data_IF_366428305151
#
_entry.id   IF_366428305151
#
_cell.length_a   1.000
_cell.length_b   1.000
_cell.length_c   1.000
_cell.angle_alpha   90.00
_cell.angle_beta   90.00
_cell.angle_gamma   90.00
#
_symmetry.space_group_name_H-M   'P 1'
#
loop_
_entity.id
_entity.type
_entity.pdbx_description
1 polymer ?
#
# COMPACT_ATOMS: atom_id res chain seq x y z
N UNK A 1 -2.12 -2.75 15.13
CA UNK A 1 -0.68 -2.99 15.66
C UNK A 1 -0.42 -2.62 13.99
N UNK A 2 0.68 -1.48 13.62
CA UNK A 2 0.63 -1.36 12.70
C UNK A 2 1.63 -1.82 11.89
N UNK A 3 1.42 -1.88 10.19
CA UNK A 3 2.22 -2.22 9.19
C UNK A 3 2.85 -0.98 8.84
N UNK A 4 4.83 -1.34 8.96
CA UNK A 4 5.30 -0.02 8.35
C UNK A 4 5.31 -0.44 6.89
N UNK A 5 4.85 0.49 6.15
CA UNK A 5 4.97 0.37 4.37
C UNK A 5 5.95 1.44 4.04
N UNK A 6 6.54 1.12 3.06
CA UNK A 6 7.59 1.61 2.09
C UNK A 6 7.12 1.75 0.97
N UNK A 7 7.22 3.22 0.82
CA UNK A 7 6.78 3.63 -0.71
C UNK A 7 8.43 3.69 -1.56
N UNK A 8 8.00 2.61 -2.24
CA UNK A 8 9.56 2.31 -3.77
C UNK A 8 9.18 2.91 -4.45
N UNK A 9 8.03 3.85 -4.94
CA UNK A 9 8.66 5.34 -6.22
C UNK A 9 9.12 6.61 -5.67
N UNK A 10 9.15 6.92 -6.88
CA UNK A 10 9.77 8.71 -6.18
C UNK A 10 8.29 9.31 -5.75
N UNK A 11 7.62 9.39 -6.51
CA UNK A 11 5.95 10.39 -6.34
C UNK A 11 5.57 9.92 -4.87
N UNK A 12 4.89 10.64 -4.53
CA UNK A 12 4.10 10.28 -3.44
C UNK A 12 2.84 9.33 -3.05
N UNK A 13 2.73 8.60 -2.32
CA UNK A 13 1.49 7.56 -2.43
C UNK A 13 0.19 7.98 -1.53
N UNK A 14 -0.71 8.06 -1.23
CA UNK A 14 -1.85 7.97 -0.01
C UNK A 14 -2.20 7.15 -0.16
N UNK A 15 -2.43 6.18 1.28
CA UNK A 15 -3.38 5.23 1.92
C UNK A 15 -4.35 5.68 2.61
N UNK A 16 -5.44 4.96 1.99
CA UNK A 16 -6.89 4.44 2.94
C UNK A 16 -6.82 3.62 3.49
N UNK A 17 -7.29 3.42 4.26
CA UNK A 17 -6.76 2.71 5.60
C UNK A 17 -8.38 1.62 5.70
N UNK A 18 -8.74 0.45 5.97
CA UNK A 18 -10.35 0.16 7.01
C UNK A 18 -10.64 1.00 7.64
N UNK A 19 -11.54 1.66 7.82
CA UNK A 19 -12.66 2.74 8.92
C UNK A 19 -12.15 4.24 8.21
N UNK A 20 -11.79 4.14 7.10
CA UNK A 20 -11.13 5.87 5.97
C UNK A 20 -10.18 6.45 6.79
N UNK A 21 -9.48 6.44 7.11
CA UNK A 21 -7.59 7.26 7.89
C UNK A 21 -7.48 7.18 6.59
N UNK A 22 -6.57 8.20 6.24
CA UNK A 22 -5.65 8.21 5.32
C UNK A 22 -4.64 8.68 5.40
N UNK A 23 -3.55 8.20 5.04
CA UNK A 23 -2.25 8.60 5.28
C UNK A 23 -1.30 8.71 4.13
N UNK A 24 -0.49 10.02 4.44
CA UNK A 24 -0.06 10.40 2.97
C UNK A 24 1.58 9.42 2.85
N UNK A 25 2.17 9.08 2.16
CA UNK A 25 3.28 8.50 2.31
C UNK A 25 4.31 9.26 0.86
N UNK A 26 5.15 10.12 1.27
CA UNK A 26 6.26 10.49 0.34
C UNK A 26 7.18 9.44 -0.16
N UNK A 27 7.33 9.36 -1.61
CA UNK A 27 8.53 8.93 -2.03
C UNK A 27 9.63 8.67 -1.08
N UNK A 28 10.40 6.85 -1.86
CA UNK A 28 11.17 6.36 -0.84
C UNK A 28 10.81 6.24 0.74
N UNK A 29 9.87 7.05 1.55
CA UNK A 29 9.41 6.98 3.04
C UNK A 29 9.11 5.77 3.12
N UNK A 30 9.03 5.46 4.55
CA UNK A 30 8.37 4.62 5.45
C UNK A 30 7.05 5.52 5.89
N UNK A 31 6.15 4.77 6.60
CA UNK A 31 4.64 5.25 7.30
C UNK A 31 4.56 4.09 7.94
N UNK A 32 4.15 4.14 9.10
CA UNK A 32 3.37 3.52 9.43
C UNK A 32 1.66 2.91 9.73
N UNK A 33 0.81 2.11 9.60
CA UNK A 33 -0.46 1.89 8.65
C UNK A 33 -1.22 1.35 10.15
N UNK A 34 -1.88 1.67 10.94
CA UNK A 34 -2.52 0.87 11.87
C UNK A 34 -3.66 0.04 11.59
N UNK A 35 -4.17 0.05 10.12
CA UNK A 35 -5.37 -0.96 10.23
C UNK A 35 -5.24 -1.15 8.48
N UNK A 36 -5.60 -2.38 7.81
CA UNK A 36 -5.72 -2.56 6.23
C UNK A 36 -5.72 -1.83 5.55
N UNK A 37 -4.62 -1.41 4.56
CA UNK A 37 -5.17 -0.90 2.97
C UNK A 37 -6.11 -1.11 2.54
N UNK A 38 -7.30 0.12 1.92
CA UNK A 38 -8.46 -0.83 1.51
C UNK A 38 -8.35 0.14 -0.12
N UNK A 39 -7.41 1.33 -0.31
CA UNK A 39 -7.24 2.22 -1.67
C UNK A 39 -6.02 2.35 -1.25
N UNK A 40 -5.32 3.03 -2.44
CA UNK A 40 -4.16 3.72 -2.69
C UNK A 40 -4.38 4.59 -3.70
N UNK A 41 -4.02 5.43 -3.02
CA UNK A 41 -4.06 7.04 -4.58
C UNK A 41 -2.73 7.02 -4.89
N UNK A 42 -2.56 7.20 -5.91
CA UNK A 42 -0.82 7.66 -7.03
C UNK A 42 -1.70 8.35 -8.01
N UNK A 43 -0.23 9.10 -8.06
CA UNK A 43 -0.63 10.01 -10.11
C UNK A 43 -2.28 10.34 -10.11
N UNK A 44 -3.21 10.78 -8.84
CA UNK A 44 -4.78 11.08 -9.06
C UNK A 44 -5.41 10.36 -9.50
N UNK A 45 -5.13 8.97 -9.96
CA UNK A 45 -5.97 7.45 -9.60
C UNK A 45 -6.20 7.22 -8.58
N UNK A 46 -7.47 6.45 -8.61
CA UNK A 46 -7.34 5.50 -7.15
C UNK A 46 -7.37 4.46 -7.62
N UNK A 47 -6.85 3.26 -6.97
CA UNK A 47 -6.69 2.28 -7.01
C UNK A 47 -7.51 1.13 -5.53
N UNK A 48 -8.78 0.27 -6.09
CA UNK A 48 -8.87 -0.56 -5.34
C UNK A 48 -8.20 -1.63 -4.51
N UNK A 49 -8.36 -2.29 -3.34
CA UNK A 49 -7.99 -3.57 -3.35
C UNK A 49 -8.74 -4.23 -3.57
N UNK A 50 -8.03 -5.65 -4.43
CA UNK A 50 -8.44 -6.68 -4.89
C UNK A 50 -8.25 -7.63 -3.90
N UNK A 51 -9.67 -8.51 -3.13
CA UNK A 51 -9.24 -9.53 -2.70
C UNK A 51 -9.03 -8.67 -0.84
N UNK A 52 -8.34 -10.16 0.02
CA UNK A 52 -8.63 -9.73 0.94
C UNK A 52 -7.10 -8.98 1.59
N UNK A 53 -6.79 -8.33 2.59
CA UNK A 53 -5.57 -8.12 2.76
C UNK A 53 -4.66 -9.15 3.92
N UNK A 54 -3.68 -10.04 2.90
CA UNK A 54 -3.27 -11.32 3.53
C UNK A 54 -2.30 -10.91 4.78
N UNK A 55 -1.63 -10.15 5.15
CA UNK A 55 -0.80 -9.98 6.16
C UNK A 55 -0.87 -9.76 7.41
N UNK A 56 -0.52 -10.76 7.75
CA UNK A 56 -0.17 -10.51 9.04
C UNK A 56 0.08 -9.38 10.30
N UNK A 57 0.00 -9.07 11.38
CA UNK A 57 0.40 -7.72 11.71
C UNK A 57 1.83 -7.14 11.39
N UNK A 58 2.24 -6.30 11.89
CA UNK A 58 3.64 -5.82 12.11
C UNK A 58 4.58 -6.46 11.21
N UNK A 59 4.30 -6.77 10.23
CA UNK A 59 4.70 -7.05 8.63
C UNK A 59 5.65 -5.57 8.04
N UNK A 60 6.51 -5.69 7.96
CA UNK A 60 7.16 -4.94 6.74
C UNK A 60 6.80 -5.17 6.09
N UNK A 61 6.03 -3.56 4.73
CA UNK A 61 5.96 -4.25 3.38
C UNK A 61 6.31 -2.98 2.62
N UNK A 62 6.16 -3.54 1.32
CA UNK A 62 6.87 -2.65 0.20
C UNK A 62 5.10 -2.05 -1.21
N UNK A 63 5.51 -0.58 -1.02
CA UNK A 63 4.28 -0.51 -1.80
C UNK A 63 5.06 -0.43 -2.91
N UNK A 64 4.36 -0.34 -4.28
CA UNK A 64 5.23 -0.46 -5.79
C UNK A 64 4.22 -0.11 -6.24
N UNK A 65 4.70 0.48 -7.88
CA UNK A 65 3.63 0.59 -9.19
C UNK A 65 4.52 0.21 -10.12
N UNK A 66 4.62 -1.49 -10.38
CA UNK A 66 6.27 -1.45 -11.26
C UNK A 66 5.89 -0.84 -13.03
N UNK A 67 5.42 0.55 -12.98
CA UNK A 67 5.11 0.42 -14.45
C UNK A 67 3.49 -0.18 -15.19
N UNK A 68 3.40 -0.99 -14.65
CA UNK A 68 2.00 -1.94 -14.86
C UNK A 68 0.52 -0.92 -14.23
N UNK A 69 -0.48 -1.48 -14.77
CA UNK A 69 -1.97 -1.02 -14.30
C UNK A 69 -2.27 -1.46 -12.97
N UNK A 70 -1.54 -1.82 -12.17
CA UNK A 70 -1.93 -2.08 -10.57
C UNK A 70 -0.64 -1.46 -9.47
N UNK A 71 -0.85 -1.21 -8.33
CA UNK A 71 -0.36 -0.97 -7.14
C UNK A 71 -0.32 -2.53 -6.38
N UNK A 72 0.86 -2.55 -5.87
CA UNK A 72 1.48 -3.85 -5.25
C UNK A 72 2.11 -3.55 -3.75
N UNK A 73 1.33 -4.17 -2.85
CA UNK A 73 1.68 -3.98 -1.84
C UNK A 73 2.17 -5.74 -1.05
N UNK A 74 3.59 -5.58 -1.33
CA UNK A 74 3.63 -6.69 -0.89
C UNK A 74 4.70 -6.40 0.56
N UNK A 75 5.04 -7.78 0.60
CA UNK A 75 6.04 -8.70 1.88
C UNK A 75 7.41 -9.06 1.23
N UNK A 76 8.32 -8.26 1.76
CA UNK A 76 9.41 -8.36 0.69
C UNK A 76 10.13 -9.77 1.21
N UNK A 77 10.31 -9.96 2.47
CA UNK A 77 10.72 -11.48 2.95
C UNK A 77 9.59 -12.81 2.46
N UNK A 78 8.62 -13.14 2.47
CA UNK A 78 7.86 -13.75 1.94
C UNK A 78 7.63 -13.82 0.58
N UNK A 79 7.99 -12.75 -0.08
CA UNK A 79 6.70 -12.80 -1.29
C UNK A 79 5.55 -12.39 -1.76
N UNK A 80 4.37 -12.41 -0.36
CA UNK A 80 3.27 -12.47 -0.51
C UNK A 80 2.83 -11.17 -0.87
N UNK A 81 1.69 -10.88 -1.63
CA UNK A 81 0.96 -9.29 -2.45
C UNK A 81 -0.25 -9.49 -2.67
N UNK A 82 -0.38 -7.90 -1.77
CA UNK A 82 -1.72 -7.59 -2.01
C UNK A 82 -1.83 -6.70 -3.22
N UNK A 83 -2.88 -7.04 -3.82
CA UNK A 83 -2.89 -6.12 -5.18
C UNK A 83 -3.98 -4.99 -5.08
N UNK A 84 -3.89 -4.08 -6.03
CA UNK A 84 -4.61 -3.01 -5.79
C UNK A 84 -5.23 -2.59 -7.56
N UNK A 85 -6.44 -2.21 -7.88
CA UNK A 85 -6.35 -2.03 -9.10
C UNK A 85 -7.33 -0.85 -9.80
N UNK A 86 -6.57 -0.13 -10.26
CA UNK A 86 -7.88 1.09 -11.14
C UNK A 86 -8.64 0.26 -11.70
N UNK A 87 -10.10 1.23 -11.72
CA UNK A 87 -11.18 0.80 -12.50
C UNK A 87 -11.06 0.67 -13.98
#
# INVERSE_FOLDING_TARGET
MPWPITNQQADPMTFTLAGGAVVPCAGGATVAVAAEVTRVEYHRLTYTRVGIWPFPANQALNASYPQGQNIHIQNPVTGVACVFQYP
#
